data_IF_612344959291
#
_entry.id   IF_612344959291
#
_cell.length_a   1.000
_cell.length_b   1.000
_cell.length_c   1.000
_cell.angle_alpha   90.00
_cell.angle_beta   90.00
_cell.angle_gamma   90.00
#
_symmetry.space_group_name_H-M   'P 1'
#
loop_
_entity.id
_entity.type
_entity.pdbx_description
1 polymer ?
#
# COMPACT_ATOMS: atom_id res chain seq x y z
N UNK A 1 14.30 16.43 -45.54
CA UNK A 1 13.60 17.58 -44.46
C UNK A 1 12.22 16.60 -43.54
N UNK A 2 11.88 15.89 -44.70
CA UNK A 2 10.15 15.50 -44.62
C UNK A 2 10.56 14.26 -44.03
N UNK A 3 11.33 13.57 -44.13
CA UNK A 3 11.22 12.11 -43.52
C UNK A 3 11.94 12.13 -42.10
N UNK A 4 12.75 13.22 -41.38
CA UNK A 4 12.72 13.68 -40.23
C UNK A 4 11.03 14.22 -39.47
N UNK A 5 10.42 14.58 -40.16
CA UNK A 5 9.18 14.72 -39.86
C UNK A 5 8.43 13.37 -39.48
N UNK A 6 7.94 12.97 -40.67
CA UNK A 6 7.26 11.82 -40.41
C UNK A 6 8.03 10.67 -39.32
N UNK A 7 8.97 10.62 -38.96
CA UNK A 7 10.14 9.48 -38.36
C UNK A 7 9.23 10.31 -37.01
N UNK A 8 10.18 11.25 -36.59
CA UNK A 8 9.13 11.77 -35.56
C UNK A 8 8.00 11.94 -34.91
N UNK A 9 7.58 12.08 -35.63
CA UNK A 9 5.66 12.24 -35.62
C UNK A 9 5.21 10.76 -35.10
N UNK A 10 5.62 9.44 -36.08
CA UNK A 10 5.42 8.00 -35.25
C UNK A 10 5.87 7.71 -34.55
N UNK A 11 7.47 8.30 -33.67
CA UNK A 11 7.91 8.24 -32.37
C UNK A 11 7.21 8.61 -31.41
N UNK A 12 6.38 9.90 -31.65
CA UNK A 12 5.33 10.68 -31.00
C UNK A 12 4.12 9.84 -30.22
N UNK A 13 3.82 9.70 -31.57
CA UNK A 13 2.64 8.75 -31.46
C UNK A 13 2.53 7.64 -30.88
N UNK A 14 3.89 6.45 -30.66
CA UNK A 14 3.94 5.51 -29.47
C UNK A 14 4.43 5.99 -28.80
N UNK A 15 5.13 7.38 -27.98
CA UNK A 15 4.91 7.67 -26.98
C UNK A 15 3.47 7.70 -26.11
N UNK A 16 2.31 8.64 -27.08
CA UNK A 16 1.48 8.80 -26.61
C UNK A 16 0.74 7.60 -25.84
N UNK A 17 0.92 6.36 -27.06
CA UNK A 17 0.13 5.45 -26.88
C UNK A 17 0.47 4.42 -25.65
N UNK A 18 1.76 5.14 -25.19
CA UNK A 18 2.50 4.12 -24.10
C UNK A 18 2.17 4.58 -23.16
N UNK A 19 1.84 6.07 -22.63
CA UNK A 19 1.29 6.61 -21.81
C UNK A 19 -0.02 6.61 -21.17
N UNK A 20 -0.73 6.28 -21.67
CA UNK A 20 -2.36 5.94 -21.68
C UNK A 20 -2.58 4.91 -20.39
N UNK A 21 -1.78 3.75 -20.89
CA UNK A 21 -1.72 2.04 -19.72
C UNK A 21 -1.10 2.80 -18.72
N UNK A 22 0.18 3.26 -18.62
CA UNK A 22 0.53 4.30 -17.53
C UNK A 22 0.04 4.59 -16.61
N UNK A 23 -0.84 5.77 -17.35
CA UNK A 23 -1.74 6.98 -16.48
C UNK A 23 -2.88 5.73 -15.99
N UNK A 24 -3.59 5.34 -16.62
CA UNK A 24 -4.45 4.22 -16.10
C UNK A 24 -4.07 3.14 -14.61
N UNK A 25 -2.64 3.21 -15.18
CA UNK A 25 -2.66 1.94 -14.14
C UNK A 25 -2.12 2.73 -12.63
N UNK A 26 -1.68 3.87 -12.64
CA UNK A 26 -1.09 4.81 -11.87
C UNK A 26 -2.41 4.99 -10.64
N UNK A 27 -4.24 5.34 -11.63
CA UNK A 27 -4.92 6.06 -11.37
C UNK A 27 -5.71 4.65 -10.53
N UNK A 28 -5.49 3.56 -11.13
CA UNK A 28 -5.88 2.32 -10.62
C UNK A 28 -5.36 1.71 -9.30
N UNK A 29 -3.97 2.11 -9.24
CA UNK A 29 -3.40 1.72 -8.39
C UNK A 29 -3.89 3.02 -6.90
N UNK A 30 -3.46 4.08 -7.31
CA UNK A 30 -4.22 5.34 -6.13
C UNK A 30 -5.97 4.55 -5.56
N UNK A 31 -6.59 4.03 -6.83
CA UNK A 31 -7.98 4.16 -5.94
C UNK A 31 -7.87 3.06 -5.25
N UNK A 32 -7.25 1.50 -5.89
CA UNK A 32 -6.98 0.55 -4.57
C UNK A 32 -5.88 1.02 -3.38
N UNK A 33 -5.09 1.88 -3.11
CA UNK A 33 -4.69 2.57 -2.18
C UNK A 33 -5.67 3.13 -1.08
N UNK A 34 -6.37 3.81 -2.01
CA UNK A 34 -7.83 4.33 -1.30
C UNK A 34 -8.59 3.50 -0.72
N UNK A 35 -8.92 2.74 -1.69
CA UNK A 35 -9.76 1.72 -0.29
C UNK A 35 -9.46 0.45 0.19
N UNK A 36 -7.87 0.64 0.30
CA UNK A 36 -7.60 -0.29 0.95
C UNK A 36 -6.93 0.59 2.66
N UNK A 37 -6.83 1.54 2.18
CA UNK A 37 -6.98 2.53 3.45
C UNK A 37 -8.43 2.34 4.04
N UNK A 38 -9.59 2.75 3.52
CA UNK A 38 -10.57 2.71 4.37
C UNK A 38 -11.16 1.69 4.65
N UNK A 39 -10.92 0.43 3.85
CA UNK A 39 -11.20 -0.79 4.35
C UNK A 39 -10.42 -1.22 5.31
N UNK A 40 -9.02 -0.81 5.49
CA UNK A 40 -8.37 -1.13 7.00
C UNK A 40 -8.91 -0.42 7.84
N UNK A 41 -9.48 1.04 7.77
CA UNK A 41 -9.64 1.25 8.99
C UNK A 41 -11.45 1.22 9.12
N UNK A 42 -11.99 0.91 8.51
CA UNK A 42 -13.05 0.11 8.77
C UNK A 42 -13.31 -1.15 9.63
N UNK A 43 -12.09 -1.86 9.04
CA UNK A 43 -12.08 -2.85 9.61
C UNK A 43 -11.38 -3.06 10.88
N UNK A 44 -10.87 -1.80 11.29
CA UNK A 44 -10.14 -1.47 12.54
C UNK A 44 -10.69 -2.69 13.88
N UNK A 45 -10.33 -3.48 14.25
CA UNK A 45 -10.36 -4.23 15.50
C UNK A 45 -9.15 -4.14 16.40
N UNK A 46 -9.17 -3.74 17.21
CA UNK A 46 -8.15 -3.90 18.42
C UNK A 46 -7.66 -4.76 19.16
N UNK A 47 -8.58 -5.81 19.09
CA UNK A 47 -8.45 -7.44 20.02
C UNK A 47 -8.55 -8.32 18.51
N UNK A 48 -8.54 -7.97 17.47
CA UNK A 48 -8.22 -8.92 16.14
C UNK A 48 -6.75 -9.72 16.14
N UNK A 49 -7.17 -11.00 16.44
CA UNK A 49 -5.23 -11.92 16.00
C UNK A 49 -4.98 -11.37 14.32
N UNK A 50 -3.79 -10.63 14.62
CA UNK A 50 -3.03 -10.51 13.59
C UNK A 50 -2.72 -11.90 12.40
N UNK A 51 -2.86 -13.22 13.51
CA UNK A 51 -2.78 -14.83 12.85
C UNK A 51 -4.28 -14.41 11.52
N UNK A 52 -5.54 -14.50 12.43
CA UNK A 52 -6.90 -14.10 11.37
C UNK A 52 -6.92 -13.17 10.17
N UNK A 53 -5.81 -13.22 9.45
CA UNK A 53 -6.02 -12.05 8.49
C UNK A 53 -7.11 -12.37 7.49
N UNK A 54 -8.27 -11.83 7.16
CA UNK A 54 -9.19 -11.59 6.56
C UNK A 54 -8.58 -11.93 4.62
N UNK A 55 -8.62 -12.28 3.18
CA UNK A 55 -7.85 -12.40 2.55
C UNK A 55 -8.04 -11.51 1.69
N UNK A 56 -8.26 -10.42 2.02
CA UNK A 56 -7.80 -8.99 1.51
C UNK A 56 -6.64 -8.17 2.37
N UNK A 57 -6.07 -8.89 3.24
CA UNK A 57 -5.22 -8.68 4.26
C UNK A 57 -3.82 -9.00 3.64
N UNK A 58 -3.29 -10.01 2.60
CA UNK A 58 -2.37 -10.46 2.39
C UNK A 58 -1.40 -9.50 2.57
N UNK A 59 -0.89 -8.58 2.08
CA UNK A 59 0.48 -7.78 2.46
C UNK A 59 0.69 -7.56 3.74
N UNK A 60 -0.29 -7.78 4.94
CA UNK A 60 0.35 -7.76 6.45
C UNK A 60 0.11 -9.32 6.51
N UNK A 61 -0.46 -10.50 6.21
CA UNK A 61 -0.60 -11.42 6.55
C UNK A 61 0.92 -12.31 6.40
N UNK A 62 1.66 -11.64 4.54
CA UNK A 62 2.87 -12.13 4.95
C UNK A 62 3.95 -11.36 6.37
N UNK A 63 3.47 -10.51 6.92
CA UNK A 63 3.74 -10.10 7.67
C UNK A 63 4.19 -10.50 9.09
N UNK A 64 2.97 -11.35 9.46
CA UNK A 64 2.04 -12.06 10.51
C UNK A 64 3.25 -12.85 10.96
N UNK A 65 4.07 -13.16 10.82
CA UNK A 65 5.60 -13.95 11.54
C UNK A 65 6.59 -13.06 11.82
N UNK A 66 5.76 -11.42 11.85
CA UNK A 66 7.09 -10.67 13.16
C UNK A 66 6.41 -10.46 14.55
N UNK A 67 4.82 -10.60 14.26
CA UNK A 67 3.99 -10.55 15.46
C UNK A 67 3.98 -12.14 16.27
N UNK A 68 4.27 -13.69 15.73
CA UNK A 68 4.11 -14.61 16.16
C UNK A 68 5.50 -14.87 17.52
N UNK A 69 6.77 -13.95 16.78
CA UNK A 69 7.49 -13.96 17.83
C UNK A 69 7.12 -13.67 19.25
N UNK A 70 6.32 -12.57 19.38
CA UNK A 70 6.72 -11.57 20.62
C UNK A 70 5.34 -12.57 20.85
N UNK A 71 4.32 -13.07 20.67
CA UNK A 71 3.03 -13.56 21.30
C UNK A 71 3.24 -15.02 21.88
N UNK A 72 4.25 -16.04 21.06
CA UNK A 72 4.49 -17.13 21.67
C UNK A 72 5.24 -16.85 22.88
N UNK A 73 6.19 -16.55 23.19
CA UNK A 73 6.46 -16.17 24.70
C UNK A 73 5.96 -15.93 25.36
N UNK A 74 4.50 -14.91 25.61
CA UNK A 74 3.67 -15.32 26.69
C UNK A 74 2.64 -16.42 26.93
N UNK A 75 2.30 -16.96 25.46
CA UNK A 75 1.21 -18.49 25.72
C UNK A 75 2.38 -19.32 26.25
N UNK A 76 3.25 -19.77 26.39
CA UNK A 76 4.06 -20.74 26.78
C UNK A 76 4.26 -20.55 28.18
N UNK A 77 4.14 -19.27 28.82
CA UNK A 77 4.03 -19.14 30.07
C UNK A 77 3.35 -19.58 31.04
N UNK A 78 4.00 -20.28 31.95
CA UNK A 78 3.16 -20.85 32.81
C UNK A 78 3.20 -20.16 33.90
N UNK A 79 2.26 -19.49 35.01
CA UNK A 79 2.42 -18.52 36.00
C UNK A 79 1.97 -19.58 37.46
N UNK A 80 3.76 -19.31 38.13
CA UNK A 80 3.95 -19.94 39.06
C UNK A 80 2.92 -19.57 40.51
N UNK A 81 2.65 -18.04 40.70
CA UNK A 81 1.67 -17.64 41.45
C UNK A 81 0.77 -16.80 40.94
N UNK A 82 -0.36 -16.17 41.82
CA UNK A 82 -1.70 -15.73 41.33
C UNK A 82 -2.03 -14.21 41.24
N UNK A 83 -0.28 -13.73 40.98
CA UNK A 83 -0.06 -12.82 41.11
C UNK A 83 0.84 -12.30 39.80
N UNK A 84 1.88 -13.66 39.02
CA UNK A 84 1.95 -13.39 38.11
C UNK A 84 0.91 -13.88 37.15
N UNK A 85 0.06 -14.76 37.05
CA UNK A 85 -1.00 -15.15 36.17
C UNK A 85 -1.93 -14.02 36.00
N UNK A 86 -2.41 -12.57 37.13
CA UNK A 86 -2.66 -11.63 36.82
C UNK A 86 -1.89 -10.67 35.68
N UNK A 87 -0.42 -10.73 35.90
CA UNK A 87 0.49 -10.15 34.92
C UNK A 87 0.70 -10.19 33.65
N UNK A 88 0.34 -11.92 33.63
CA UNK A 88 0.66 -12.23 32.24
C UNK A 88 -0.89 -12.00 31.38
N UNK A 89 -1.74 -11.92 32.00
CA UNK A 89 -3.11 -11.46 31.52
C UNK A 89 -3.54 -10.20 31.50
N UNK A 90 -2.98 -9.40 32.24
CA UNK A 90 -2.53 -7.39 31.50
C UNK A 90 -1.68 -7.51 30.39
N UNK A 91 -0.52 -8.82 30.36
CA UNK A 91 0.66 -8.06 29.47
C UNK A 91 0.20 -8.81 27.70
N UNK A 92 -0.65 -9.91 28.12
CA UNK A 92 -1.41 -10.58 26.95
C UNK A 92 -1.96 -9.46 25.98
N UNK A 93 -3.06 -9.61 27.24
CA UNK A 93 -4.67 -8.21 26.56
C UNK A 93 -3.82 -6.62 25.97
N UNK A 94 -2.63 -6.33 26.62
CA UNK A 94 -1.65 -5.06 26.03
C UNK A 94 -0.81 -5.54 24.82
N UNK A 95 0.02 -6.77 24.58
CA UNK A 95 0.27 -6.93 23.21
C UNK A 95 -0.60 -7.51 22.29
N UNK A 96 -1.52 -7.85 22.85
CA UNK A 96 -3.07 -8.16 21.56
C UNK A 96 -3.48 -6.76 21.36
N UNK A 97 -3.56 -5.42 21.85
CA UNK A 97 -3.84 -4.29 21.94
C UNK A 97 -2.96 -3.85 20.55
N UNK A 98 -1.76 -3.84 21.48
CA UNK A 98 0.07 -3.42 20.62
C UNK A 98 -0.27 -3.79 18.70
N UNK A 99 -0.59 -5.42 18.75
CA UNK A 99 -0.08 -5.98 17.69
C UNK A 99 -1.91 -5.69 16.69
N UNK A 100 -2.82 -5.80 17.72
CA UNK A 100 -3.63 -4.50 16.31
C UNK A 100 -3.50 -3.49 16.05
N UNK A 101 -2.82 -2.33 16.96
CA UNK A 101 -2.42 -1.09 16.45
C UNK A 101 -1.36 -1.25 14.96
N UNK A 102 -0.16 -1.61 15.05
CA UNK A 102 0.86 -2.22 14.84
C UNK A 102 -0.12 -2.64 13.17
N UNK A 103 -0.77 -3.57 13.14
CA UNK A 103 -1.97 -4.38 12.12
C UNK A 103 -2.62 -3.10 11.14
N UNK A 104 -2.86 -2.13 12.32
CA UNK A 104 -3.61 -0.68 11.27
C UNK A 104 -2.70 0.46 10.67
N UNK A 105 -0.94 0.34 11.29
CA UNK A 105 -0.44 0.99 10.88
C UNK A 105 0.27 0.34 9.60
N UNK A 106 0.75 -1.15 9.38
CA UNK A 106 0.89 -1.67 8.29
C UNK A 106 -0.12 -1.29 6.84
N UNK A 107 -1.12 -1.49 7.43
CA UNK A 107 -2.48 -1.35 6.77
C UNK A 107 -2.61 0.02 6.30
N UNK A 108 -2.39 1.55 6.77
CA UNK A 108 -1.88 2.48 6.27
C UNK A 108 -0.79 3.03 5.69
N UNK A 109 -0.01 2.23 6.06
CA UNK A 109 1.68 2.04 5.24
C UNK A 109 1.59 1.53 3.92
N UNK A 110 1.32 0.61 3.75
CA UNK A 110 0.66 -0.18 2.76
C UNK A 110 0.05 1.07 1.45
N UNK A 111 -1.60 1.17 2.02
CA UNK A 111 -2.57 2.24 1.49
C UNK A 111 -1.74 3.18 1.62
N UNK A 112 -1.38 3.95 1.77
CA UNK A 112 -0.28 5.20 1.35
C UNK A 112 0.50 5.10 0.38
N UNK A 113 1.62 4.25 0.51
CA UNK A 113 2.73 4.09 -0.35
C UNK A 113 2.05 3.71 -2.16
N UNK A 114 0.66 2.86 -1.84
CA UNK A 114 0.05 2.26 -3.00
C UNK A 114 -0.30 4.13 -3.70
N UNK A 115 -1.07 4.78 -2.86
CA UNK A 115 -1.62 6.27 -3.19
C UNK A 115 -0.29 7.28 -3.34
N UNK A 116 0.65 7.30 -3.22
CA UNK A 116 1.64 8.31 -3.59
C UNK A 116 2.25 7.77 -4.90
N UNK A 117 2.48 6.47 -4.50
CA UNK A 117 3.09 5.45 -6.04
C UNK A 117 1.73 6.05 -7.29
N UNK A 118 0.51 5.79 -6.77
CA UNK A 118 -0.39 6.04 -7.98
C UNK A 118 -0.37 7.53 -8.52
N UNK A 119 -0.26 8.48 -7.46
CA UNK A 119 -0.75 10.01 -8.16
C UNK A 119 0.97 10.19 -8.76
N UNK A 120 1.88 9.70 -8.40
CA UNK A 120 3.40 9.98 -8.34
C UNK A 120 3.28 9.32 -10.49
N UNK A 121 2.59 8.42 -10.61
CA UNK A 121 2.68 7.83 -11.99
C UNK A 121 1.64 8.63 -12.70
N UNK A 122 0.57 9.21 -12.40
CA UNK A 122 -0.59 9.95 -12.79
C UNK A 122 0.71 11.31 -13.19
N UNK A 123 0.78 12.10 -12.36
CA UNK A 123 1.59 13.23 -12.38
C UNK A 123 2.72 13.70 -13.68
N UNK A 124 3.82 12.32 -13.17
CA UNK A 124 4.56 11.82 -14.50
C UNK A 124 4.23 12.07 -16.06
N UNK A 125 2.77 11.28 -16.08
CA UNK A 125 2.47 11.07 -17.44
C UNK A 125 1.48 12.32 -17.50
N UNK A 126 0.57 13.14 -16.86
CA UNK A 126 0.42 14.61 -16.89
C UNK A 126 1.57 15.00 -17.17
N UNK A 127 2.96 15.32 -16.94
CA UNK A 127 3.68 16.39 -17.21
C UNK A 127 4.45 15.99 -18.37
N UNK A 128 4.72 14.49 -18.78
CA UNK A 128 5.17 14.41 -20.20
C UNK A 128 3.85 14.91 -21.34
N UNK A 129 3.13 14.20 -21.03
CA UNK A 129 1.83 14.57 -22.00
C UNK A 129 1.87 16.14 -22.35
N UNK A 130 2.07 17.35 -21.40
CA UNK A 130 1.78 18.48 -21.75
C UNK A 130 3.38 19.24 -22.46
N UNK A 131 4.91 18.61 -21.98
CA UNK A 131 5.88 18.65 -22.59
C UNK A 131 5.67 18.29 -24.14
N UNK A 132 5.31 16.68 -24.44
CA UNK A 132 4.63 16.29 -25.94
C UNK A 132 3.73 17.64 -26.85
N UNK A 133 3.01 18.18 -25.66
CA UNK A 133 1.72 19.41 -26.27
C UNK A 133 2.74 20.25 -26.78
N UNK A 134 3.84 20.94 -26.24
CA UNK A 134 4.29 22.31 -26.08
C UNK A 134 5.46 21.97 -27.44
N UNK A 135 6.11 20.79 -27.56
CA UNK A 135 7.11 20.47 -28.51
C UNK A 135 6.16 20.15 -29.97
N UNK A 136 5.01 19.60 -29.74
CA UNK A 136 3.99 20.06 -30.95
C UNK A 136 3.61 21.30 -30.81
N UNK A 137 3.52 22.53 -30.49
CA UNK A 137 3.42 23.33 -31.01
C UNK A 137 4.42 24.43 -31.62
N UNK A 138 5.52 24.01 -30.72
CA UNK A 138 6.44 24.99 -31.26
C UNK A 138 7.08 23.83 -33.04
N UNK A 139 6.55 23.27 -33.38
CA UNK A 139 7.00 22.32 -34.50
C UNK A 139 6.32 22.70 -35.78
N UNK A 140 4.69 23.42 -35.09
CA UNK A 140 3.99 23.58 -36.39
C UNK A 140 4.05 25.55 -36.55
#
# INVERSE_FOLDING_TARGET
>A
MAELAESESRLLGRLLRSQRPMAIAGALLALLGAAYLVWGVARFDPMADPRESPGFDWPVARLAFLFERGMSSIEVAVPETKAEARLLRALARNMNFSSGVMVLLLRIFFGTIALVMGFAMVTVVVERARLLAMIRQLRE
#
